data_IF_546748438828
#
_entry.id   IF_546748438828
#
_cell.length_a   1.000
_cell.length_b   1.000
_cell.length_c   1.000
_cell.angle_alpha   90.00
_cell.angle_beta   90.00
_cell.angle_gamma   90.00
#
_symmetry.space_group_name_H-M   'P 1'
#
loop_
_entity.id
_entity.type
_entity.pdbx_description
1 polymer ?
#
# COMPACT_ATOMS: atom_id res chain seq x y z
N UNK A 1 -8.18 -7.72 13.75
CA UNK A 1 -8.93 -7.43 12.46
C UNK A 1 -8.04 -6.61 11.58
N UNK A 2 -8.66 -6.90 10.47
CA UNK A 2 -7.90 -5.86 8.86
C UNK A 2 -8.54 -4.45 8.85
N UNK A 3 -7.72 -3.68 8.76
CA UNK A 3 -8.42 -2.71 8.26
C UNK A 3 -7.83 -1.16 6.62
N UNK A 4 -8.26 -0.94 6.37
CA UNK A 4 -8.42 -0.66 4.97
C UNK A 4 -8.15 0.85 5.02
N UNK A 5 -7.28 1.46 4.17
CA UNK A 5 -7.24 2.60 4.17
C UNK A 5 -6.78 3.31 2.56
N UNK A 6 -7.51 4.50 2.16
CA UNK A 6 -6.45 5.26 1.15
C UNK A 6 -6.27 6.29 1.36
N UNK A 7 -5.02 6.82 0.85
CA UNK A 7 -4.92 8.49 1.20
C UNK A 7 -4.28 9.02 0.11
N UNK A 8 -4.12 10.71 -0.38
CA UNK A 8 -2.76 11.30 -0.94
C UNK A 8 -1.96 10.71 -0.42
N UNK A 9 -0.68 10.70 -1.22
CA UNK A 9 0.60 10.63 -0.87
C UNK A 9 1.45 11.31 -2.03
N UNK A 10 2.65 12.22 -1.16
CA UNK A 10 3.56 12.79 -2.44
C UNK A 10 5.10 12.35 -1.96
N UNK A 11 5.79 12.25 -3.32
CA UNK A 11 7.27 11.71 -3.14
C UNK A 11 7.81 12.15 -4.29
N UNK A 12 8.75 11.87 -4.15
CA UNK A 12 10.47 12.75 -5.17
C UNK A 12 9.41 11.82 -6.83
N UNK A 13 8.58 10.72 -6.57
CA UNK A 13 8.24 10.55 -8.33
C UNK A 13 6.68 11.15 -8.48
N UNK A 14 6.32 12.70 -7.64
CA UNK A 14 5.10 13.03 -7.77
C UNK A 14 4.05 13.10 -6.98
N UNK A 15 3.11 13.59 -7.17
CA UNK A 15 1.73 13.53 -6.23
C UNK A 15 0.73 11.79 -6.67
N UNK A 16 0.62 11.38 -5.87
CA UNK A 16 0.06 9.63 -6.12
C UNK A 16 -0.91 9.28 -4.77
N UNK A 17 -1.29 7.88 -5.18
CA UNK A 17 -2.25 7.20 -4.06
C UNK A 17 -1.49 6.31 -3.39
N UNK A 18 -1.44 6.09 -2.32
CA UNK A 18 -1.64 5.17 -0.64
C UNK A 18 -2.38 4.47 -0.47
N UNK A 19 -2.45 2.91 -0.60
CA UNK A 19 -3.32 1.94 -0.17
C UNK A 19 -2.88 1.59 0.81
N UNK A 20 -3.05 0.91 2.50
CA UNK A 20 -2.54 0.27 3.10
C UNK A 20 -3.76 -0.13 4.10
N UNK A 21 -3.00 -1.52 3.89
CA UNK A 21 -3.93 -2.75 4.55
C UNK A 21 -3.21 -2.63 6.23
N UNK A 22 -4.22 -2.19 7.44
CA UNK A 22 -3.66 -2.63 8.34
C UNK A 22 -3.88 -3.91 9.25
N UNK A 23 -3.33 -4.29 9.98
CA UNK A 23 -3.23 -5.60 11.09
C UNK A 23 -2.77 -5.30 12.28
N UNK A 24 -3.41 -5.44 13.63
CA UNK A 24 -2.41 -5.52 14.87
C UNK A 24 -2.19 -3.92 14.99
N UNK A 25 -2.32 -3.04 14.32
CA UNK A 25 -2.15 -1.31 14.61
C UNK A 25 -1.05 -1.10 13.61
N UNK A 26 -0.72 -2.04 12.76
CA UNK A 26 0.96 -1.87 11.61
C UNK A 26 0.52 -2.07 10.41
N UNK A 27 0.84 -1.62 9.56
CA UNK A 27 1.14 -1.64 8.10
C UNK A 27 0.99 -3.29 7.92
N UNK A 28 0.30 -3.64 7.11
CA UNK A 28 0.63 -5.50 6.66
C UNK A 28 0.71 -5.52 5.25
N UNK A 29 0.45 -5.05 4.30
CA UNK A 29 0.36 -4.69 3.18
C UNK A 29 0.35 -2.65 2.91
N UNK A 30 1.01 -2.85 1.58
CA UNK A 30 0.94 -1.45 1.35
C UNK A 30 1.34 -1.21 -0.33
N UNK A 31 0.22 -0.22 -1.11
CA UNK A 31 0.62 0.10 -2.48
C UNK A 31 0.28 1.37 -2.35
N UNK A 32 1.39 2.04 -3.39
CA UNK A 32 1.37 3.24 -3.77
C UNK A 32 1.34 3.71 -5.19
N UNK A 33 0.79 3.97 -5.57
CA UNK A 33 0.42 4.63 -7.12
C UNK A 33 0.83 5.90 -7.28
N UNK A 34 2.38 5.92 -7.96
CA UNK A 34 2.39 7.45 -8.43
C UNK A 34 2.32 7.63 -10.10
N UNK A 35 1.10 7.87 -10.69
CA UNK A 35 0.87 7.98 -12.10
C UNK A 35 1.49 6.09 -12.56
N UNK A 36 2.51 6.05 -13.48
CA UNK A 36 2.79 4.97 -13.96
C UNK A 36 3.65 4.36 -13.13
N UNK A 37 4.16 4.49 -12.11
CA UNK A 37 4.85 3.82 -11.33
C UNK A 37 4.18 3.25 -10.01
N UNK A 38 4.61 1.64 -9.59
CA UNK A 38 3.59 1.41 -8.71
C UNK A 38 4.87 0.28 -7.97
N UNK A 39 4.51 0.90 -6.26
CA UNK A 39 5.38 0.28 -5.50
C UNK A 39 4.35 -0.47 -4.52
N UNK A 40 5.20 -1.81 -3.85
CA UNK A 40 4.08 -2.80 -3.29
C UNK A 40 4.72 -3.23 -2.18
N UNK A 41 4.32 -3.56 -0.91
CA UNK A 41 4.77 -4.00 0.10
C UNK A 41 4.23 -4.53 0.95
N UNK A 42 5.12 -5.89 1.32
CA UNK A 42 4.52 -6.72 2.29
C UNK A 42 5.24 -7.22 3.78
N UNK A 43 5.29 -8.41 4.60
CA UNK A 43 6.21 -9.29 4.74
C UNK A 43 7.27 -9.26 4.71
N UNK A 44 7.77 -9.97 3.15
CA UNK A 44 8.85 -9.81 2.48
C UNK A 44 9.46 -8.66 1.62
N UNK A 45 8.68 -7.76 1.90
CA UNK A 45 9.22 -6.13 1.36
C UNK A 45 8.77 -5.08 2.00
N UNK A 46 9.18 -5.35 3.36
CA UNK A 46 9.03 -4.24 4.64
C UNK A 46 9.37 -2.50 4.19
N UNK A 47 10.28 -2.81 3.86
CA UNK A 47 10.96 -1.42 3.10
C UNK A 47 10.20 -0.49 2.23
N UNK A 48 8.85 -1.36 1.45
CA UNK A 48 8.42 -0.40 0.74
C UNK A 48 6.80 -0.02 1.85
N UNK A 49 6.71 -0.88 2.77
CA UNK A 49 5.43 -0.50 4.00
C UNK A 49 5.73 0.55 4.98
N UNK A 50 4.95 1.67 5.11
CA UNK A 50 5.45 2.76 6.05
C UNK A 50 6.22 2.63 7.55
N UNK A 51 6.21 3.13 8.31
CA UNK A 51 7.42 2.97 9.16
C UNK A 51 7.04 3.11 10.23
N UNK A 52 5.62 3.66 10.92
CA UNK A 52 5.15 4.59 11.78
C UNK A 52 3.82 3.25 11.92
N UNK A 53 3.24 3.32 12.86
CA UNK A 53 2.17 2.56 13.22
C UNK A 53 1.09 3.49 13.11
N UNK A 54 -0.57 2.76 13.09
CA UNK A 54 -1.61 3.41 12.22
C UNK A 54 -2.13 4.61 13.32
N UNK A 55 -1.80 4.48 14.51
CA UNK A 55 -2.07 6.13 14.88
C UNK A 55 -1.27 7.21 14.73
N UNK A 56 0.09 7.34 13.66
CA UNK A 56 0.48 8.26 13.96
C UNK A 56 0.47 8.65 12.61
N UNK A 57 -0.36 7.35 11.41
CA UNK A 57 -0.27 7.57 10.08
C UNK A 57 -1.42 8.82 9.54
N UNK A 58 -2.15 9.18 10.74
CA UNK A 58 -3.44 10.53 10.13
C UNK A 58 -4.80 10.41 9.50
N UNK A 59 -4.39 8.43 9.52
CA UNK A 59 -5.63 7.62 9.34
C UNK A 59 -7.06 7.82 10.06
N UNK A 60 -7.90 8.31 9.00
CA UNK A 60 -9.18 8.83 9.37
C UNK A 60 -10.31 8.18 9.14
N UNK A 61 -11.46 8.18 9.35
CA UNK A 61 -12.53 7.11 8.91
C UNK A 61 -12.94 7.45 7.24
N UNK A 62 -12.58 8.84 7.02
CA UNK A 62 -12.72 9.17 5.63
C UNK A 62 -11.82 8.73 4.72
N UNK A 63 -10.70 7.62 5.17
CA UNK A 63 -9.60 7.23 4.53
C UNK A 63 -10.27 5.84 4.12
N UNK A 64 -11.62 5.36 4.64
CA UNK A 64 -11.17 4.50 4.91
C UNK A 64 -11.49 3.33 3.32
N UNK A 65 -11.69 2.62 3.21
CA UNK A 65 -11.74 1.89 1.75
C UNK A 65 -12.02 0.32 2.34
N UNK A 66 -12.56 -0.29 1.05
CA UNK A 66 -13.73 -1.74 1.12
C UNK A 66 -12.63 -2.51 0.88
N UNK A 67 -12.72 -3.61 1.37
CA UNK A 67 -11.27 -4.81 1.85
C UNK A 67 -11.49 -5.06 0.15
N UNK A 68 -12.39 -5.55 -0.72
CA UNK A 68 -12.51 -5.75 -1.45
C UNK A 68 -11.96 -4.60 -2.84
N UNK A 69 -11.99 -3.63 -2.85
CA UNK A 69 -11.46 -2.36 -3.20
C UNK A 69 -9.67 -2.93 -3.39
N UNK A 70 -9.32 -2.65 -1.91
CA UNK A 70 -7.79 -3.05 -2.00
C UNK A 70 -7.53 -4.22 -2.27
N UNK A 71 -8.19 -5.27 -2.18
CA UNK A 71 -7.39 -6.60 -2.76
C UNK A 71 -7.26 -7.14 -4.21
N UNK A 72 -8.37 -6.26 -5.28
CA UNK A 72 -7.86 -5.56 -6.41
C UNK A 72 -6.82 -4.81 -6.82
N UNK A 73 -6.63 -4.00 -6.06
CA UNK A 73 -5.63 -2.77 -6.51
C UNK A 73 -4.26 -3.84 -5.84
N UNK A 74 -4.53 -4.44 -4.96
CA UNK A 74 -3.26 -5.23 -4.95
C UNK A 74 -2.32 -6.24 -5.67
N UNK A 75 -3.77 -7.52 -6.42
CA UNK A 75 -3.64 -8.18 -7.19
C UNK A 75 -3.01 -7.67 -8.59
N UNK A 76 -3.12 -6.27 -8.66
CA UNK A 76 -2.99 -5.19 -9.78
C UNK A 76 -2.01 -4.91 -9.67
N UNK A 77 -0.93 -4.53 -9.01
CA UNK A 77 0.07 -4.20 -8.19
C UNK A 77 1.21 -5.54 -8.42
N UNK A 78 0.43 -6.49 -8.18
CA UNK A 78 1.59 -7.71 -8.19
C UNK A 78 1.65 -8.53 -9.37
N UNK A 79 0.81 -7.95 -10.36
CA UNK A 79 0.74 -8.38 -12.00
C UNK A 79 1.87 -7.41 -12.54
N UNK A 80 1.92 -6.06 -12.07
CA UNK A 80 2.62 -5.28 -12.69
C UNK A 80 3.99 -5.16 -11.93
N UNK A 81 4.62 -5.81 -11.33
CA UNK A 81 5.74 -6.19 -10.46
C UNK A 81 6.44 -6.58 -11.77
N UNK A 82 7.80 -5.67 -12.27
CA UNK A 82 8.84 -6.35 -13.27
C UNK A 82 9.03 -7.52 -13.11
N UNK A 83 9.04 -8.62 -14.03
CA UNK A 83 9.08 -9.88 -14.42
C UNK A 83 10.58 -10.40 -14.05
N UNK A 84 11.72 -9.11 -13.52
CA UNK A 84 13.13 -9.67 -13.61
C UNK A 84 13.46 -9.97 -12.09
N UNK A 85 12.74 -11.11 -11.24
CA UNK A 85 12.43 -11.37 -10.16
C UNK A 85 12.09 -12.52 -10.18
N UNK A 86 11.27 -13.19 -11.06
CA UNK A 86 11.08 -14.94 -11.21
C UNK A 86 12.14 -15.32 -11.98
N UNK A 87 13.78 -15.26 -12.23
CA UNK A 87 14.13 -16.42 -12.22
C UNK A 87 15.39 -16.83 -11.33
N UNK A 88 14.60 -18.27 -10.94
CA UNK A 88 15.96 -18.88 -9.73
C UNK A 88 15.69 -19.93 -10.40
#
# INVERSE_FOLDING_TARGET
>A
MKQYFQRAAESDLGEGMAYLEISDGWPSRQVEVYGEVWRWGDAEHREWLADQPFSELGLEAEHAMPPEAFEQLWQEALRRRPAAMCAN
#
